data_IF_334095314571
#
_entry.id   IF_334095314571
#
_cell.length_a   1.000
_cell.length_b   1.000
_cell.length_c   1.000
_cell.angle_alpha   90.00
_cell.angle_beta   90.00
_cell.angle_gamma   90.00
#
_symmetry.space_group_name_H-M   'P 1'
#
loop_
_entity.id
_entity.type
_entity.pdbx_description
1 polymer ?
#
# COMPACT_ATOMS: atom_id res chain seq x y z
N UNK A 1 47.55 56.08 5.28
CA UNK A 1 47.37 55.49 6.35
C UNK A 1 45.78 56.09 6.42
N UNK A 2 44.82 54.31 7.32
CA UNK A 2 45.61 53.32 7.60
C UNK A 2 44.04 52.21 6.90
N UNK A 3 44.72 51.26 5.90
CA UNK A 3 43.81 49.93 5.85
C UNK A 3 43.59 49.06 6.57
N UNK A 4 42.30 48.91 6.82
CA UNK A 4 42.11 48.17 8.09
C UNK A 4 42.18 46.57 7.41
N UNK A 5 43.01 45.62 7.93
CA UNK A 5 42.54 44.31 7.67
C UNK A 5 42.39 43.45 8.85
N UNK A 6 40.77 43.48 8.43
CA UNK A 6 39.80 42.36 9.13
C UNK A 6 40.65 40.79 8.69
N UNK A 7 41.58 40.29 9.65
CA UNK A 7 41.51 38.88 9.95
C UNK A 7 40.74 38.07 10.63
N UNK A 8 39.82 37.51 10.01
CA UNK A 8 38.88 36.48 9.82
C UNK A 8 39.75 35.27 10.64
N UNK A 9 39.83 35.26 11.67
CA UNK A 9 40.27 33.55 12.39
C UNK A 9 38.94 32.92 12.26
N UNK A 10 39.61 32.09 11.49
CA UNK A 10 38.79 30.35 11.31
C UNK A 10 38.95 29.42 12.23
N UNK A 11 37.57 29.72 13.42
CA UNK A 11 38.50 27.93 14.38
C UNK A 11 37.87 26.81 13.56
N UNK A 12 39.03 26.44 13.43
CA UNK A 12 38.93 24.35 13.24
C UNK A 12 38.80 24.05 14.30
N UNK A 13 37.71 23.78 14.52
CA UNK A 13 36.85 23.14 15.42
C UNK A 13 37.33 21.78 15.18
N UNK A 14 38.44 21.05 16.07
CA UNK A 14 38.62 19.76 15.58
C UNK A 14 37.38 18.87 16.36
N UNK A 15 36.23 18.31 15.41
CA UNK A 15 35.62 17.28 15.82
C UNK A 15 36.24 15.82 15.82
N UNK A 16 36.27 16.06 17.38
CA UNK A 16 36.17 14.25 17.80
C UNK A 16 35.17 13.64 17.39
N UNK A 17 35.63 12.81 16.42
CA UNK A 17 34.89 11.97 15.89
C UNK A 17 34.61 10.86 16.72
N UNK A 18 33.88 10.84 17.44
CA UNK A 18 33.76 9.74 18.35
C UNK A 18 33.35 8.58 18.05
N UNK A 19 34.05 7.35 17.82
CA UNK A 19 34.14 6.05 17.10
C UNK A 19 32.58 5.58 17.64
N UNK A 20 31.46 6.00 17.23
CA UNK A 20 30.46 5.49 17.65
C UNK A 20 30.22 4.03 16.45
N UNK A 21 29.30 3.76 17.41
CA UNK A 21 28.64 2.06 16.94
C UNK A 21 28.29 2.51 16.00
N UNK A 22 28.40 2.20 14.05
CA UNK A 22 27.58 2.39 12.88
C UNK A 22 26.15 2.49 13.66
N UNK A 23 25.80 3.08 12.95
CA UNK A 23 24.17 3.59 13.28
C UNK A 23 23.34 2.40 13.02
N UNK A 24 23.99 1.54 11.73
CA UNK A 24 22.78 0.49 10.98
C UNK A 24 23.49 -0.94 11.77
N UNK A 25 24.48 -0.46 12.95
CA UNK A 25 24.59 -2.02 12.70
C UNK A 25 24.05 -2.76 14.29
N UNK A 26 23.32 -3.44 14.22
CA UNK A 26 22.17 -4.25 15.35
C UNK A 26 23.72 -4.03 16.98
N UNK A 27 22.76 -3.78 17.78
CA UNK A 27 23.93 -3.66 19.30
C UNK A 27 23.33 -4.73 20.25
N UNK A 28 23.70 -5.39 21.05
CA UNK A 28 23.15 -5.98 22.26
C UNK A 28 22.28 -5.07 22.76
N UNK A 29 21.35 -5.88 23.30
CA UNK A 29 20.28 -4.59 24.12
C UNK A 29 19.52 -5.81 25.26
N UNK A 30 19.09 -4.98 26.07
CA UNK A 30 17.89 -5.74 26.82
C UNK A 30 16.72 -5.96 26.37
N UNK A 31 15.79 -6.98 26.00
CA UNK A 31 14.20 -7.36 25.65
C UNK A 31 13.67 -6.49 26.62
N UNK A 32 13.22 -5.69 26.14
CA UNK A 32 11.54 -4.72 26.76
C UNK A 32 10.99 -5.97 27.18
N UNK A 33 10.62 -5.55 28.61
CA UNK A 33 9.40 -6.42 29.31
C UNK A 33 8.10 -6.15 28.95
N UNK A 34 8.09 -5.18 28.08
CA UNK A 34 6.54 -5.08 27.47
C UNK A 34 6.61 -5.29 26.33
N UNK A 35 7.31 -6.35 25.71
CA UNK A 35 7.41 -6.87 24.05
C UNK A 35 6.40 -8.31 24.18
N UNK A 36 5.32 -7.43 23.39
CA UNK A 36 4.24 -8.67 22.66
C UNK A 36 4.64 -9.27 21.33
N UNK A 37 4.48 -10.39 21.33
CA UNK A 37 4.82 -11.20 20.07
C UNK A 37 3.37 -11.49 19.66
N UNK A 38 2.49 -11.58 18.62
CA UNK A 38 1.26 -12.34 18.71
C UNK A 38 1.95 -13.58 17.86
N UNK A 39 1.22 -14.85 18.92
CA UNK A 39 1.33 -16.16 17.89
C UNK A 39 0.41 -15.83 16.23
N UNK A 40 1.28 -16.62 15.42
CA UNK A 40 0.22 -16.67 14.30
C UNK A 40 -0.53 -18.02 14.30
N UNK A 41 -0.67 -18.81 15.10
CA UNK A 41 -1.42 -20.16 14.94
C UNK A 41 -3.11 -19.65 14.76
N UNK A 42 -3.77 -18.55 14.66
CA UNK A 42 -4.96 -18.73 15.23
C UNK A 42 -5.57 -18.36 13.94
N UNK A 43 -4.55 -17.93 12.68
CA UNK A 43 -5.00 -16.94 11.51
C UNK A 43 -4.93 -15.61 11.70
N UNK A 44 -5.59 -14.83 11.45
CA UNK A 44 -5.96 -13.30 10.64
C UNK A 44 -5.49 -12.83 12.49
N UNK A 45 -5.52 -11.60 12.69
CA UNK A 45 -5.48 -10.91 13.62
C UNK A 45 -6.76 -10.06 13.66
N UNK A 46 -7.12 -9.73 15.25
CA UNK A 46 -8.56 -9.28 15.26
C UNK A 46 -8.93 -7.96 14.52
N UNK A 47 -7.87 -7.26 14.15
CA UNK A 47 -7.72 -6.30 13.15
C UNK A 47 -7.88 -6.04 12.01
N UNK A 48 -7.54 -7.49 11.86
CA UNK A 48 -7.27 -7.59 10.15
C UNK A 48 -8.74 -8.14 9.50
N UNK A 49 -9.00 -9.18 10.91
CA UNK A 49 -10.33 -10.01 10.88
C UNK A 49 -11.37 -8.58 10.63
N UNK A 50 -11.32 -8.18 11.75
CA UNK A 50 -12.62 -6.50 11.72
C UNK A 50 -12.34 -5.86 10.27
N UNK A 51 -11.26 -5.50 9.31
CA UNK A 51 -11.10 -5.16 8.67
C UNK A 51 -12.18 -5.78 7.73
N UNK A 52 -11.44 -6.91 7.38
CA UNK A 52 -12.11 -8.27 5.75
C UNK A 52 -13.65 -7.57 6.07
N UNK A 53 -14.31 -7.60 7.77
CA UNK A 53 -15.61 -7.44 7.60
C UNK A 53 -16.42 -6.28 7.41
N UNK A 54 -15.89 -5.41 7.51
CA UNK A 54 -16.30 -3.94 6.97
C UNK A 54 -15.71 -3.73 5.57
N UNK A 55 -14.98 -4.37 4.71
CA UNK A 55 -14.08 -4.15 3.58
C UNK A 55 -15.50 -5.33 2.69
N UNK A 56 -16.22 -6.33 3.67
CA UNK A 56 -17.32 -7.04 2.62
C UNK A 56 -18.35 -5.87 2.51
N UNK A 57 -18.70 -5.64 3.17
CA UNK A 57 -20.12 -4.56 3.54
C UNK A 57 -20.01 -3.50 2.11
N UNK A 58 -18.72 -2.69 1.63
CA UNK A 58 -18.28 -2.24 1.13
C UNK A 58 -18.22 -2.87 -0.57
N UNK A 59 -18.22 -4.59 -0.81
CA UNK A 59 -17.46 -5.25 -1.86
C UNK A 59 -18.80 -5.36 -2.75
N UNK A 60 -20.04 -5.46 -1.96
CA UNK A 60 -21.07 -5.75 -2.51
C UNK A 60 -21.56 -4.72 -3.86
N UNK A 61 -21.81 -3.80 -3.59
CA UNK A 61 -22.00 -2.55 -4.06
C UNK A 61 -21.08 -2.06 -5.23
N UNK A 62 -19.77 -2.35 -5.04
CA UNK A 62 -18.55 -2.55 -6.23
C UNK A 62 -18.66 -3.26 -7.23
N UNK A 63 -18.66 -4.59 -6.33
CA UNK A 63 -18.72 -5.60 -7.38
C UNK A 63 -20.26 -5.56 -8.47
N UNK A 64 -20.99 -5.14 -7.86
CA UNK A 64 -22.68 -5.22 -8.75
C UNK A 64 -22.26 -3.79 -9.81
N UNK A 65 -21.93 -2.73 -9.36
CA UNK A 65 -21.23 -1.30 -10.03
C UNK A 65 -20.20 -2.10 -11.50
N UNK A 66 -19.19 -2.69 -10.89
CA UNK A 66 -18.47 -3.27 -12.17
C UNK A 66 -19.28 -4.58 -13.44
N UNK A 67 -19.71 -5.23 -12.30
CA UNK A 67 -20.17 -6.00 -13.25
C UNK A 67 -21.56 -5.90 -14.34
N UNK A 68 -22.25 -4.68 -14.03
CA UNK A 68 -22.98 -3.90 -14.53
C UNK A 68 -22.07 -3.34 -15.96
N UNK A 69 -20.71 -2.77 -15.40
CA UNK A 69 -20.14 -2.02 -16.41
C UNK A 69 -19.23 -2.72 -17.79
N UNK A 70 -18.66 -4.19 -16.71
CA UNK A 70 -18.56 -5.08 -17.92
C UNK A 70 -19.71 -5.75 -18.39
N UNK A 71 -20.66 -6.20 -17.90
CA UNK A 71 -21.43 -6.17 -19.40
C UNK A 71 -21.63 -7.91 -19.93
N UNK A 72 -21.11 -8.64 -18.87
CA UNK A 72 -20.96 -10.13 -19.22
C UNK A 72 -21.98 -10.42 -20.26
N UNK A 73 -22.45 -10.57 -21.01
CA UNK A 73 -23.47 -11.50 -21.77
C UNK A 73 -24.24 -13.02 -21.71
N UNK A 74 -25.18 -13.03 -21.29
CA UNK A 74 -26.27 -13.89 -20.63
C UNK A 74 -25.60 -13.91 -19.41
N UNK A 75 -25.39 -13.01 -18.28
CA UNK A 75 -24.94 -13.18 -16.87
C UNK A 75 -26.08 -11.84 -16.44
N UNK A 76 -27.10 -12.91 -15.90
CA UNK A 76 -27.82 -11.55 -14.87
C UNK A 76 -27.31 -11.44 -13.52
N UNK A 77 -26.36 -9.78 -13.67
CA UNK A 77 -25.65 -8.94 -12.20
C UNK A 77 -26.88 -9.24 -10.84
N UNK A 78 -27.99 -8.43 -11.31
CA UNK A 78 -29.08 -8.51 -10.19
C UNK A 78 -29.32 -9.77 -9.59
N UNK A 79 -29.78 -11.00 -10.15
CA UNK A 79 -29.67 -11.99 -9.15
C UNK A 79 -28.47 -12.59 -8.56
N UNK A 80 -27.13 -12.27 -9.04
CA UNK A 80 -26.30 -13.07 -8.80
C UNK A 80 -25.98 -12.26 -7.34
N UNK A 81 -25.73 -10.88 -7.50
CA UNK A 81 -26.03 -10.18 -6.29
C UNK A 81 -27.00 -10.02 -5.29
N UNK A 82 -27.68 -10.20 -5.62
CA UNK A 82 -28.96 -10.72 -4.31
C UNK A 82 -29.16 -12.04 -4.09
N UNK A 83 -28.39 -13.10 -4.31
CA UNK A 83 -27.39 -14.18 -4.04
C UNK A 83 -26.46 -14.23 -3.26
N UNK A 84 -25.93 -13.05 -3.18
CA UNK A 84 -24.12 -12.82 -2.60
C UNK A 84 -24.77 -12.31 -1.20
N UNK A 85 -24.01 -13.25 -0.27
CA UNK A 85 -24.01 -12.64 1.21
C UNK A 85 -22.34 -11.74 1.92
N UNK A 86 -22.16 -11.13 2.52
CA UNK A 86 -21.13 -10.79 3.60
C UNK A 86 -20.09 -11.84 3.00
N UNK A 87 -20.54 -12.57 3.72
CA UNK A 87 -19.39 -13.94 4.09
C UNK A 87 -19.01 -14.81 2.84
N UNK A 88 -19.36 -14.34 1.20
CA UNK A 88 -19.39 -14.99 0.48
C UNK A 88 -18.65 -14.17 -0.43
N UNK A 89 -18.13 -13.01 0.02
CA UNK A 89 -17.99 -11.67 -1.04
C UNK A 89 -16.15 -12.17 -1.16
N UNK A 90 -15.90 -12.17 -2.86
CA UNK A 90 -14.93 -12.27 -3.60
C UNK A 90 -13.79 -11.45 -3.08
N UNK A 91 -12.75 -12.04 -2.52
CA UNK A 91 -11.43 -11.30 -1.52
C UNK A 91 -10.27 -11.20 -2.78
N UNK A 92 -9.88 -10.13 -3.21
CA UNK A 92 -9.25 -9.96 -4.27
C UNK A 92 -8.06 -8.92 -4.26
N UNK A 93 -6.40 -9.35 -4.36
CA UNK A 93 -5.83 -9.21 -4.23
C UNK A 93 -5.15 -8.39 -5.56
N UNK A 94 -4.47 -7.27 -5.25
CA UNK A 94 -3.59 -6.65 -6.52
C UNK A 94 -1.71 -6.60 -5.40
N UNK A 95 -0.97 -7.60 -6.48
CA UNK A 95 0.37 -7.84 -6.06
C UNK A 95 1.08 -7.04 -7.19
N UNK A 96 2.24 -6.21 -6.67
CA UNK A 96 3.18 -5.78 -7.93
C UNK A 96 4.52 -5.97 -6.95
N UNK A 97 5.35 -6.62 -8.31
CA UNK A 97 6.96 -7.09 -7.77
C UNK A 97 7.95 -5.83 -7.67
N UNK A 98 9.04 -6.38 -7.52
CA UNK A 98 10.04 -5.78 -7.40
C UNK A 98 10.39 -4.80 -8.86
N UNK A 99 11.96 -3.97 -9.02
CA UNK A 99 12.17 -3.67 -10.02
C UNK A 99 12.24 -2.16 -10.35
N UNK A 100 12.47 -1.20 -9.06
CA UNK A 100 12.70 -0.41 -8.68
C UNK A 100 11.30 0.45 -9.30
N UNK A 101 12.15 1.90 -9.76
CA UNK A 101 10.88 3.22 -9.80
C UNK A 101 10.00 2.39 -11.27
N UNK A 102 10.62 1.76 -11.94
CA UNK A 102 9.95 1.46 -13.22
C UNK A 102 8.64 0.22 -13.37
N UNK A 103 8.79 -0.57 -12.12
CA UNK A 103 7.74 -1.50 -11.29
C UNK A 103 6.56 -0.85 -10.46
N UNK A 104 7.18 0.66 -9.84
CA UNK A 104 6.49 1.25 -9.13
C UNK A 104 5.14 1.64 -9.48
N UNK A 105 5.89 2.90 -11.09
CA UNK A 105 5.40 3.56 -12.39
C UNK A 105 4.22 2.52 -13.16
N UNK A 106 4.77 1.46 -13.30
CA UNK A 106 3.56 0.40 -13.96
C UNK A 106 2.62 -0.13 -13.03
N UNK A 107 3.07 0.12 -11.65
CA UNK A 107 1.82 -0.89 -10.91
C UNK A 107 1.12 0.21 -10.69
N UNK A 108 1.08 1.75 -10.67
CA UNK A 108 0.27 2.59 -10.33
C UNK A 108 -0.36 3.19 -11.77
N UNK A 109 0.33 3.10 -12.90
CA UNK A 109 -0.54 2.61 -14.44
C UNK A 109 -1.50 2.18 -14.55
N UNK A 110 -1.68 0.55 -14.18
CA UNK A 110 -2.69 -0.42 -13.53
C UNK A 110 -3.47 0.29 -12.50
N UNK A 111 -3.22 0.75 -11.52
CA UNK A 111 -4.43 1.05 -10.95
C UNK A 111 -5.20 2.29 -11.38
N UNK A 112 -4.51 3.16 -12.21
CA UNK A 112 -5.20 4.04 -12.88
C UNK A 112 -6.26 3.62 -14.03
N UNK A 113 -5.36 2.52 -14.41
CA UNK A 113 -6.69 1.99 -14.98
C UNK A 113 -7.58 0.92 -15.19
N UNK A 114 -7.21 0.72 -13.63
CA UNK A 114 -8.71 0.01 -12.94
C UNK A 114 -9.47 0.72 -12.26
N UNK A 115 -9.33 2.01 -11.73
CA UNK A 115 -10.04 3.08 -11.11
C UNK A 115 -11.39 3.20 -11.67
N UNK A 116 -12.10 3.37 -11.37
CA UNK A 116 -13.59 3.69 -11.40
C UNK A 116 -13.84 5.28 -11.56
N UNK A 117 -12.83 5.99 -11.10
CA UNK A 117 -12.80 7.60 -11.35
C UNK A 117 -12.50 7.84 -12.60
N UNK A 118 -11.49 6.62 -13.56
CA UNK A 118 -10.79 6.91 -14.69
C UNK A 118 -12.06 7.55 -15.50
N UNK A 119 -12.27 8.16 -16.95
CA UNK A 119 -13.20 7.77 -17.53
C UNK A 119 -12.85 7.45 -18.70
N UNK A 120 -11.50 6.99 -18.97
CA UNK A 120 -11.02 6.26 -19.70
C UNK A 120 -11.41 4.60 -19.28
N UNK A 121 -10.76 4.03 -18.16
CA UNK A 121 -10.84 3.34 -17.63
C UNK A 121 -12.08 2.38 -17.85
N UNK A 122 -13.36 3.55 -17.30
CA UNK A 122 -14.87 3.00 -17.74
C UNK A 122 -15.39 3.01 -19.28
N UNK A 123 -14.62 3.52 -19.66
CA UNK A 123 -14.64 3.01 -21.27
C UNK A 123 -14.19 1.98 -21.94
N UNK A 124 -13.14 1.47 -21.51
CA UNK A 124 -12.57 0.19 -21.54
C UNK A 124 -12.71 -0.90 -20.52
N UNK A 125 -14.13 -0.76 -19.84
CA UNK A 125 -14.70 -1.51 -18.70
C UNK A 125 -13.55 -2.37 -17.69
N UNK A 126 -12.74 -1.75 -17.89
CA UNK A 126 -11.72 -1.95 -16.14
C UNK A 126 -11.74 -1.66 -15.19
N UNK A 127 -12.12 0.23 -15.69
CA UNK A 127 -13.09 0.93 -13.78
C UNK A 127 -13.80 0.40 -12.78
N UNK A 128 -13.32 0.24 -12.06
CA UNK A 128 -14.14 -0.40 -10.89
C UNK A 128 -13.30 -1.43 -10.23
N UNK A 129 -12.31 -2.16 -11.13
CA UNK A 129 -11.58 -3.01 -10.36
C UNK A 129 -10.61 -2.74 -9.21
N UNK A 130 -10.40 -1.57 -9.23
CA UNK A 130 -9.51 -0.96 -7.80
C UNK A 130 -10.38 -0.65 -6.62
N UNK A 131 -11.51 -0.44 -7.06
CA UNK A 131 -12.75 -0.58 -5.92
C UNK A 131 -13.16 -2.25 -5.25
N UNK A 132 -12.82 -3.31 -6.27
CA UNK A 132 -12.86 -4.59 -5.85
C UNK A 132 -11.75 -5.18 -5.14
N UNK A 133 -10.34 -4.59 -4.82
CA UNK A 133 -9.67 -5.05 -4.16
C UNK A 133 -9.56 -4.70 -2.62
N UNK A 134 -9.27 -6.07 -1.47
CA UNK A 134 -9.36 -6.19 -0.60
C UNK A 134 -8.09 -5.87 0.66
N UNK A 135 -7.22 -6.58 -0.82
CA UNK A 135 -6.06 -6.30 -0.33
C UNK A 135 -4.61 -5.98 -1.55
N UNK A 136 -3.30 -5.24 -1.54
CA UNK A 136 -2.62 -4.44 -1.80
C UNK A 136 -0.66 -5.31 -1.56
N UNK A 137 -0.15 -5.75 -2.53
CA UNK A 137 0.92 -6.29 -1.57
C UNK A 137 1.87 -5.80 -2.92
N UNK A 138 2.84 -5.49 -2.43
CA UNK A 138 4.23 -4.97 -3.13
C UNK A 138 5.37 -5.25 -2.44
N UNK A 139 6.57 -5.41 -3.31
CA UNK A 139 7.72 -5.10 -3.01
C UNK A 139 9.38 -4.74 -3.61
N UNK A 140 10.38 -4.00 -2.99
CA UNK A 140 10.68 -3.19 -2.97
C UNK A 140 10.40 -1.86 -4.02
N UNK A 141 10.37 -1.72 -5.21
CA UNK A 141 9.74 -0.72 -6.27
C UNK A 141 8.35 -0.94 -5.95
N UNK A 142 7.87 -2.13 -6.08
CA UNK A 142 6.33 -1.72 -6.20
C UNK A 142 5.90 -1.42 -5.14
N UNK A 143 6.49 -1.94 -3.87
CA UNK A 143 6.35 -1.45 -2.40
C UNK A 143 5.97 0.30 -2.39
N UNK A 144 6.53 0.99 -3.36
CA UNK A 144 5.96 2.40 -3.53
C UNK A 144 4.67 2.32 -3.97
N UNK A 145 4.27 1.78 -4.50
CA UNK A 145 2.51 1.31 -4.83
C UNK A 145 2.12 1.30 -3.77
N UNK A 146 1.97 0.57 -2.88
CA UNK A 146 1.39 0.37 -1.77
C UNK A 146 1.50 1.37 -0.68
N UNK A 147 2.80 2.10 -0.99
CA UNK A 147 2.72 3.37 0.35
C UNK A 147 2.05 4.24 -0.19
N UNK A 148 2.31 4.66 -1.40
CA UNK A 148 1.39 5.66 -2.37
C UNK A 148 -0.28 5.71 -2.00
N UNK A 149 -0.80 4.50 -1.78
CA UNK A 149 -2.36 4.52 -2.23
C UNK A 149 -3.17 4.15 -0.96
N UNK A 150 -2.45 4.38 0.07
CA UNK A 150 -3.08 4.49 1.61
C UNK A 150 -2.81 5.92 1.81
#
# INVERSE_FOLDING_TARGET
>A
MYRDLLLLTAFLGFTLAQSGADPYAPVYTTCPSSLKIRSAKDGLSDEESFWREQRAKQMIPNLEDYLKLANISNFNVTNYINKLKTDDVPIVGLSVSGGGTQSGLGGLGVWQAFDARSSIARAARTGGLTQLFSYITGLSGGGAVTVSLL
#
